data_IF_064104631205
#
_entry.id   IF_064104631205
#
_cell.length_a   1.000
_cell.length_b   1.000
_cell.length_c   1.000
_cell.angle_alpha   90.00
_cell.angle_beta   90.00
_cell.angle_gamma   90.00
#
_symmetry.space_group_name_H-M   'P 1'
#
loop_
_entity.id
_entity.type
_entity.pdbx_description
1 polymer ?
#
# COMPACT_ATOMS: atom_id res chain seq x y z
N UNK A 1 10.59 -19.91 15.83
CA UNK A 1 9.49 -19.06 15.10
C UNK A 1 9.81 -19.04 13.63
N UNK A 2 9.00 -19.51 12.84
CA UNK A 2 9.39 -18.57 11.59
C UNK A 2 9.30 -17.54 11.44
N UNK A 3 9.99 -16.47 10.75
CA UNK A 3 10.32 -15.21 10.81
C UNK A 3 9.18 -14.56 10.73
N UNK A 4 9.35 -13.75 11.89
CA UNK A 4 8.02 -12.88 11.93
C UNK A 4 8.01 -11.64 10.78
N UNK A 5 7.25 -11.12 10.53
CA UNK A 5 6.94 -10.10 9.75
C UNK A 5 7.35 -8.74 10.65
N UNK A 6 9.00 -8.35 10.30
CA UNK A 6 9.44 -6.78 10.85
C UNK A 6 8.44 -5.93 10.70
N UNK A 7 7.57 -5.39 11.52
CA UNK A 7 7.32 -3.97 11.19
C UNK A 7 7.49 -3.49 11.97
N UNK A 8 8.21 -3.20 12.88
CA UNK A 8 8.96 -2.27 13.51
C UNK A 8 9.34 -0.72 12.62
N UNK A 9 9.88 -1.03 11.40
CA UNK A 9 9.80 -0.12 11.15
C UNK A 9 8.64 1.09 10.47
N UNK A 10 7.66 0.32 10.13
CA UNK A 10 6.77 1.05 10.60
C UNK A 10 6.01 1.56 11.28
N UNK A 11 6.51 1.22 12.87
CA UNK A 11 6.16 2.10 13.84
C UNK A 11 6.92 2.77 14.20
N UNK A 12 8.35 3.10 13.98
CA UNK A 12 8.79 4.06 13.61
C UNK A 12 8.81 5.19 13.01
N UNK A 13 8.58 4.53 11.57
CA UNK A 13 8.41 5.55 11.09
C UNK A 13 6.83 6.48 10.99
N UNK A 14 6.12 6.10 11.18
CA UNK A 14 4.87 6.27 10.79
C UNK A 14 4.18 7.72 11.52
N UNK A 15 5.22 8.59 12.50
CA UNK A 15 5.31 9.76 12.61
C UNK A 15 6.03 10.68 11.95
N UNK A 16 6.76 9.94 10.85
CA UNK A 16 7.67 10.54 9.42
C UNK A 16 7.23 10.29 8.46
N UNK A 17 6.21 9.32 8.01
CA UNK A 17 6.14 8.80 6.62
C UNK A 17 5.95 10.09 6.22
N UNK A 18 4.75 11.39 6.18
CA UNK A 18 4.22 11.97 5.52
C UNK A 18 5.70 13.09 5.23
N UNK A 19 6.73 12.91 5.72
CA UNK A 19 8.58 13.61 4.66
C UNK A 19 8.70 12.43 3.90
N UNK A 20 8.19 11.56 3.24
CA UNK A 20 8.60 10.79 2.54
C UNK A 20 8.05 11.70 0.78
N UNK A 21 6.72 12.37 0.90
CA UNK A 21 6.13 13.45 0.11
C UNK A 21 6.86 14.41 0.09
N UNK A 22 7.20 15.15 -0.84
CA UNK A 22 7.43 16.60 -1.66
C UNK A 22 6.48 16.91 -0.65
N UNK A 23 5.22 17.12 -0.79
CA UNK A 23 3.90 17.90 -0.44
C UNK A 23 3.13 16.63 -0.56
N UNK A 24 2.41 15.85 1.16
CA UNK A 24 1.36 15.12 1.08
C UNK A 24 0.39 15.26 1.08
N UNK A 25 -0.11 16.20 1.14
CA UNK A 25 -1.84 16.74 0.78
C UNK A 25 -1.85 16.70 -0.92
N UNK A 26 -1.04 17.22 -1.58
CA UNK A 26 -1.02 17.17 -3.11
C UNK A 26 -0.64 15.66 -3.13
N UNK A 27 0.05 15.38 -2.73
CA UNK A 27 0.11 13.39 -3.01
C UNK A 27 -1.32 12.87 -2.87
N UNK A 28 -1.89 12.80 -1.55
CA UNK A 28 -3.35 12.57 -1.32
C UNK A 28 -4.26 13.00 -2.29
N UNK A 29 -4.14 13.95 -3.32
CA UNK A 29 -4.94 14.74 -4.02
C UNK A 29 -4.61 14.13 -5.25
N UNK A 30 -3.51 14.19 -5.65
CA UNK A 30 -2.93 13.24 -6.68
C UNK A 30 -3.55 11.80 -6.77
N UNK A 31 -3.48 11.17 -5.79
CA UNK A 31 -3.83 9.49 -5.30
C UNK A 31 -5.18 9.65 -5.96
N UNK A 32 -6.56 10.67 -5.41
CA UNK A 32 -7.51 10.39 -5.54
C UNK A 32 -7.67 10.68 -7.10
N UNK A 33 -7.49 11.35 -7.67
CA UNK A 33 -7.06 11.48 -9.17
C UNK A 33 -7.26 10.80 -10.18
N UNK A 34 -6.13 9.87 -9.71
CA UNK A 34 -6.12 8.40 -10.36
C UNK A 34 -6.81 7.17 -9.85
N UNK A 35 -6.93 6.84 -8.14
CA UNK A 35 -7.28 5.63 -7.86
C UNK A 35 -9.20 5.64 -8.02
N UNK A 36 -9.28 6.97 -7.78
CA UNK A 36 -10.75 6.98 -7.78
C UNK A 36 -11.85 6.92 -8.84
N UNK A 37 -11.62 7.08 -9.88
CA UNK A 37 -11.92 6.56 -10.99
C UNK A 37 -11.32 5.50 -11.74
N UNK A 38 -10.66 5.10 -11.31
CA UNK A 38 -9.91 3.29 -12.15
C UNK A 38 -11.28 2.73 -11.20
N UNK A 39 -11.57 2.98 -9.54
CA UNK A 39 -12.40 2.11 -8.82
C UNK A 39 -13.60 2.45 -9.32
N UNK A 40 -13.62 3.69 -9.29
CA UNK A 40 -15.19 3.51 -9.90
C UNK A 40 -15.67 3.06 -10.88
N UNK A 41 -15.11 3.37 -12.08
CA UNK A 41 -15.30 2.55 -13.52
C UNK A 41 -15.23 1.16 -13.33
N UNK A 42 -14.22 0.33 -12.74
CA UNK A 42 -14.16 -1.10 -12.30
C UNK A 42 -15.36 -1.30 -11.48
N UNK A 43 -16.13 -0.68 -10.97
CA UNK A 43 -17.27 -1.24 -9.97
C UNK A 43 -18.91 -1.23 -10.04
N UNK A 44 -18.44 0.33 -11.54
CA UNK A 44 -19.66 0.40 -12.10
C UNK A 44 -20.53 1.54 -11.62
N UNK A 45 -20.34 2.38 -10.43
CA UNK A 45 -20.92 2.86 -9.45
C UNK A 45 -20.14 3.33 -8.30
N UNK A 46 -20.71 4.68 -7.53
CA UNK A 46 -20.41 5.45 -6.78
C UNK A 46 -21.45 6.13 -6.00
N UNK A 47 -21.26 6.10 -4.15
CA UNK A 47 -20.15 6.02 -4.04
C UNK A 47 -19.31 4.42 -4.05
N UNK A 48 -18.42 3.94 -3.62
CA UNK A 48 -18.22 2.52 -3.96
C UNK A 48 -17.71 2.50 -2.40
N UNK A 49 -18.02 0.94 -1.86
CA UNK A 49 -17.30 0.95 -0.34
C UNK A 49 -15.72 -0.35 -0.22
N UNK A 50 -15.10 0.31 -0.03
CA UNK A 50 -13.55 0.30 -0.17
C UNK A 50 -12.61 0.05 1.30
N UNK A 51 -11.78 -1.46 1.24
CA UNK A 51 -11.57 -1.58 1.83
C UNK A 51 -10.01 -1.11 1.55
N UNK A 52 -9.26 -0.44 1.88
CA UNK A 52 -7.93 0.20 2.26
C UNK A 52 -6.72 -1.32 3.25
N UNK A 53 -6.86 -2.38 2.63
CA UNK A 53 -6.34 -2.86 3.55
C UNK A 53 -4.63 -2.88 3.79
N UNK A 54 -4.04 -1.88 3.85
CA UNK A 54 -2.59 -1.14 3.56
C UNK A 54 -2.89 -0.17 4.12
N UNK A 55 -3.56 0.72 5.03
CA UNK A 55 -3.66 2.16 4.88
C UNK A 55 -2.73 3.13 5.38
N UNK A 56 -1.78 2.30 5.89
CA UNK A 56 -0.68 3.03 6.69
C UNK A 56 -1.16 4.51 6.99
N UNK A 57 -0.59 5.59 7.36
CA UNK A 57 -1.19 6.52 7.78
C UNK A 57 -2.09 7.27 6.83
N UNK A 58 -2.71 6.66 6.45
CA UNK A 58 -4.14 6.94 5.72
C UNK A 58 -4.04 7.61 4.27
N UNK A 59 -2.70 7.46 3.60
CA UNK A 59 -2.54 8.38 2.20
C UNK A 59 -3.77 8.14 1.51
N UNK A 60 -4.06 6.57 1.12
CA UNK A 60 -5.14 6.56 -0.11
C UNK A 60 -6.35 6.21 0.31
N UNK A 61 -6.54 6.09 2.11
CA UNK A 61 -7.95 5.98 2.71
C UNK A 61 -8.46 7.33 2.43
N UNK A 62 -7.81 8.60 3.10
CA UNK A 62 -8.25 10.01 3.53
C UNK A 62 -8.50 10.54 1.82
N UNK A 63 -7.61 10.06 0.89
CA UNK A 63 -8.15 10.56 -0.58
C UNK A 63 -9.15 9.91 -1.44
N UNK A 64 -9.31 8.85 -0.96
CA UNK A 64 -10.87 7.85 -1.84
C UNK A 64 -11.69 8.41 -0.69
N UNK A 65 -11.63 8.52 0.47
CA UNK A 65 -12.80 9.11 1.61
C UNK A 65 -13.50 10.96 0.93
N UNK A 66 -12.06 11.44 0.93
CA UNK A 66 -12.78 13.13 0.33
C UNK A 66 -12.95 12.54 -0.86
N UNK A 67 -12.60 11.85 -1.60
CA UNK A 67 -14.09 11.63 -3.15
C UNK A 67 -15.04 11.27 -2.72
N UNK A 68 -15.73 10.73 -1.53
CA UNK A 68 -17.40 10.10 -1.52
C UNK A 68 -16.88 9.05 -1.48
N UNK A 69 -16.38 8.18 -1.65
CA UNK A 69 -16.81 6.97 -0.76
C UNK A 69 -16.40 6.40 0.43
N UNK A 70 -16.84 5.05 0.68
CA UNK A 70 -17.63 4.69 2.48
C UNK A 70 -16.05 3.84 2.18
N UNK A 71 -15.27 4.57 2.90
CA UNK A 71 -14.03 3.93 2.89
C UNK A 71 -13.62 3.38 5.09
N UNK A 72 -13.18 2.11 4.60
CA UNK A 72 -12.61 1.77 5.79
C UNK A 72 -10.98 1.34 5.84
N UNK A 73 -10.21 1.61 6.33
CA UNK A 73 -8.81 1.19 6.04
C UNK A 73 -7.70 -0.07 6.82
N UNK A 74 -7.33 -0.39 7.09
CA UNK A 74 -6.22 -1.30 7.76
C UNK A 74 -4.91 -1.15 7.61
N UNK A 75 -4.16 -1.46 8.60
CA UNK A 75 -2.94 -1.51 8.47
C UNK A 75 -2.14 -2.32 10.15
N UNK A 76 -1.29 -3.77 9.83
CA UNK A 76 -0.50 -4.34 10.52
C UNK A 76 -0.16 -3.15 11.42
N UNK A 77 1.32 -2.10 11.55
CA UNK A 77 1.41 -1.11 12.32
C UNK A 77 0.10 -0.30 12.55
N UNK A 78 0.28 -1.11 14.37
CA UNK A 78 -0.42 0.18 15.44
C UNK A 78 -0.15 1.48 15.09
N UNK A 79 0.75 2.14 15.26
CA UNK A 79 1.40 3.50 15.33
C UNK A 79 0.41 4.43 14.28
N UNK A 80 0.87 3.10 12.76
CA UNK A 80 0.55 4.01 12.13
C UNK A 80 -1.33 4.19 11.94
N UNK A 81 -1.96 3.20 12.17
CA UNK A 81 -3.21 3.18 12.22
C UNK A 81 -3.55 4.44 13.39
N UNK A 82 -2.59 4.46 14.48
CA UNK A 82 -2.76 5.39 15.37
C UNK A 82 -2.96 6.97 14.41
N UNK A 83 -1.52 7.38 14.20
CA UNK A 83 -1.63 8.10 13.10
C UNK A 83 -2.52 8.69 12.11
N UNK A 84 -3.15 6.98 11.55
CA UNK A 84 -4.16 7.54 10.63
C UNK A 84 -5.46 8.11 11.33
N UNK A 85 -5.78 7.40 12.59
CA UNK A 85 -6.84 8.15 13.23
C UNK A 85 -6.86 9.90 13.27
N UNK A 86 -5.93 10.23 13.62
CA UNK A 86 -5.41 11.57 13.79
C UNK A 86 -5.47 12.28 12.80
N UNK A 87 -5.03 12.01 11.78
CA UNK A 87 -5.16 12.43 10.44
C UNK A 87 -6.86 12.47 9.97
N UNK A 88 -7.26 11.67 9.82
CA UNK A 88 -8.47 11.64 9.25
C UNK A 88 -9.67 12.52 10.21
N UNK A 89 -9.35 12.36 11.32
CA UNK A 89 -9.74 13.26 12.47
C UNK A 89 -9.83 14.78 11.97
N UNK A 90 -8.27 15.07 11.86
CA UNK A 90 -7.90 16.67 11.44
C UNK A 90 -8.69 17.03 9.93
N UNK A 91 -9.39 15.76 9.60
CA UNK A 91 -9.88 16.67 8.39
C UNK A 91 -11.22 16.40 8.06
N UNK A 92 -11.79 16.17 8.98
CA UNK A 92 -13.58 15.90 9.70
C UNK A 92 -14.16 14.84 8.72
N UNK A 93 -13.21 13.54 8.48
CA UNK A 93 -13.28 12.60 7.92
C UNK A 93 -13.74 10.99 8.56
N UNK A 94 -14.74 10.42 8.65
CA UNK A 94 -14.79 9.73 9.27
C UNK A 94 -14.61 8.16 8.76
N UNK A 95 -13.75 7.54 9.04
CA UNK A 95 -12.86 6.44 8.26
C UNK A 95 -13.16 5.09 9.47
N UNK A 96 -13.41 4.42 9.98
CA UNK A 96 -13.17 3.01 10.95
C UNK A 96 -11.69 2.79 9.98
N UNK A 97 -10.82 2.51 11.58
CA UNK A 97 -9.70 2.24 10.92
C UNK A 97 -9.05 0.96 12.02
N UNK A 98 -8.56 -0.14 11.20
CA UNK A 98 -8.24 -1.45 12.60
C UNK A 98 -6.75 -1.78 11.99
N UNK A 99 -6.14 -2.21 13.20
CA UNK A 99 -4.77 -3.15 13.18
C UNK A 99 -5.02 -4.35 12.43
N UNK A 100 -4.47 -4.71 11.43
CA UNK A 100 -5.07 -6.22 10.80
C UNK A 100 -3.68 -6.70 10.04
N UNK A 101 -3.72 -7.82 9.75
CA UNK A 101 -2.44 -8.28 9.18
C UNK A 101 -3.23 -8.55 7.59
N UNK A 102 -2.63 -8.25 6.52
CA UNK A 102 -2.98 -8.48 5.06
C UNK A 102 -3.17 -9.91 5.09
N UNK A 103 -2.63 -10.89 5.83
CA UNK A 103 -3.12 -12.48 5.28
C UNK A 103 -3.67 -12.69 6.32
N UNK A 104 -4.55 -12.36 7.28
CA UNK A 104 -6.00 -12.45 7.69
C UNK A 104 -6.39 -10.83 7.98
N UNK A 105 -7.49 -10.58 7.06
CA UNK A 105 -8.07 -9.31 7.72
C UNK A 105 -9.13 -9.70 8.71
N UNK A 106 -9.66 -10.67 9.44
CA UNK A 106 -11.13 -10.87 10.14
C UNK A 106 -11.34 -9.94 11.40
N UNK A 107 -10.05 -9.37 11.49
CA UNK A 107 -10.15 -8.37 12.54
C UNK A 107 -10.97 -6.94 11.99
N UNK A 108 -10.86 -6.59 10.76
CA UNK A 108 -11.80 -5.85 10.28
C UNK A 108 -13.39 -6.01 9.95
N UNK A 109 -13.86 -5.70 10.94
CA UNK A 109 -15.36 -6.02 10.99
C UNK A 109 -16.32 -5.57 9.79
N UNK A 110 -17.68 -6.08 9.45
CA UNK A 110 -18.84 -5.59 8.39
C UNK A 110 -19.33 -6.53 7.77
N UNK A 111 -19.52 -5.92 6.74
CA UNK A 111 -19.95 -6.84 5.94
C UNK A 111 -18.84 -6.15 4.58
N UNK A 112 -18.71 -7.22 3.79
CA UNK A 112 -18.21 -7.22 1.88
C UNK A 112 -17.58 -5.99 1.75
N UNK A 113 -17.09 -5.66 0.95
CA UNK A 113 -16.61 -4.57 0.17
C UNK A 113 -16.48 -4.86 -0.69
N UNK A 114 -17.08 -3.31 -1.93
CA UNK A 114 -16.67 -3.46 -3.58
C UNK A 114 -15.47 -3.41 -4.30
N UNK A 115 -14.59 -3.05 -3.63
CA UNK A 115 -13.63 -2.64 -3.37
C UNK A 115 -12.37 -3.24 -2.23
N UNK A 116 -11.05 -3.80 -2.38
CA UNK A 116 -10.03 -3.93 -1.68
C UNK A 116 -8.79 -3.11 -2.46
N UNK A 117 -8.38 -2.72 -1.86
CA UNK A 117 -7.44 -1.49 -2.06
C UNK A 117 -6.12 -2.28 -1.45
N UNK A 118 -4.71 -2.63 -2.18
CA UNK A 118 -3.44 -3.29 -1.50
C UNK A 118 -2.32 -2.11 -1.91
N UNK A 119 -2.28 -0.89 -1.54
CA UNK A 119 -1.48 0.00 -2.50
C UNK A 119 -0.08 0.16 -1.63
N UNK A 120 0.96 0.78 -2.74
CA UNK A 120 2.24 1.32 -2.40
C UNK A 120 3.19 0.02 -1.88
N UNK A 121 3.12 -0.63 -2.50
CA UNK A 121 4.16 -1.92 -2.89
C UNK A 121 3.70 -2.87 -1.39
N UNK A 122 2.63 -3.01 -0.82
CA UNK A 122 2.54 -3.60 0.41
C UNK A 122 3.13 -5.17 0.03
N UNK A 123 2.82 -5.97 -1.07
CA UNK A 123 3.04 -7.57 -1.03
C UNK A 123 4.47 -7.57 -0.91
N UNK A 124 5.78 -6.56 -1.62
CA UNK A 124 6.89 -6.75 -1.32
C UNK A 124 7.28 -7.02 0.27
N UNK A 125 6.62 -6.69 1.61
CA UNK A 125 6.69 -6.44 2.60
C UNK A 125 6.51 -8.20 2.83
N UNK A 126 5.73 -9.11 2.30
CA UNK A 126 5.86 -10.36 2.30
C UNK A 126 7.00 -11.30 2.28
N UNK A 127 7.01 -12.19 3.27
CA UNK A 127 8.33 -13.08 3.17
C UNK A 127 8.20 -14.08 2.38
N UNK A 128 7.15 -14.45 2.12
CA UNK A 128 7.34 -15.94 0.66
C UNK A 128 5.90 -15.42 0.10
N UNK A 129 6.10 -16.67 -0.77
CA UNK A 129 4.98 -16.50 -1.94
C UNK A 129 3.81 -17.28 -1.12
N UNK A 130 3.75 -17.84 -0.47
CA UNK A 130 2.73 -18.44 0.70
C UNK A 130 2.03 -17.36 1.58
N UNK A 131 2.90 -16.47 1.62
CA UNK A 131 2.28 -15.23 2.48
C UNK A 131 1.91 -14.27 1.62
N UNK A 132 2.10 -14.06 0.29
CA UNK A 132 0.82 -13.75 -0.94
C UNK A 132 0.03 -13.86 -1.37
N UNK A 133 -0.26 -15.35 -1.15
CA UNK A 133 -1.46 -16.06 -1.87
C UNK A 133 -2.15 -15.94 -0.59
N UNK A 134 -1.70 -15.93 1.41
CA UNK A 134 -2.59 -16.24 1.95
C UNK A 134 -3.26 -14.26 2.07
N UNK A 135 -2.20 -13.63 1.90
CA UNK A 135 -3.00 -11.95 1.63
C UNK A 135 -4.44 -11.88 0.30
N UNK A 136 -3.94 -12.70 -0.92
CA UNK A 136 -4.57 -12.30 -1.77
C UNK A 136 -6.24 -13.53 -1.26
N UNK A 137 -6.06 -14.24 -0.81
CA UNK A 137 -6.88 -15.33 -0.37
C UNK A 137 -7.64 -14.41 1.16
N UNK A 138 -7.14 -13.63 1.68
CA UNK A 138 -7.39 -12.86 2.90
C UNK A 138 -8.23 -11.62 2.12
N UNK A 139 -8.21 -10.98 1.37
CA UNK A 139 -8.43 -9.47 0.51
C UNK A 139 -10.07 -10.27 -0.64
N UNK A 140 -9.71 -11.80 -0.58
CA UNK A 140 -11.02 -12.30 -1.45
C UNK A 140 -12.16 -12.31 -1.08
N UNK A 141 -11.68 -12.60 0.46
CA UNK A 141 -12.85 -12.89 1.80
C UNK A 141 -13.55 -11.51 2.28
N UNK A 142 -13.23 -10.49 1.88
CA UNK A 142 -13.63 -9.69 1.82
C UNK A 142 -14.36 -8.76 0.87
N UNK A 143 -14.15 -9.39 -0.02
CA UNK A 143 -15.12 -8.63 -1.25
C UNK A 143 -16.31 -8.89 -1.30
N UNK A 144 -17.39 -8.89 -1.99
CA UNK A 144 -18.72 -8.91 -2.54
C UNK A 144 -18.29 -10.27 -3.72
N UNK A 145 -19.13 -10.45 -3.98
CA UNK A 145 -19.46 -11.29 -5.68
C UNK A 145 -19.04 -10.35 -6.61
N UNK A 146 -18.12 -10.84 -7.74
CA UNK A 146 -17.51 -9.48 -8.17
C UNK A 146 -17.27 -8.02 -8.11
N UNK A 147 -16.83 -7.93 -6.79
CA UNK A 147 -16.13 -7.17 -6.59
C UNK A 147 -14.44 -6.82 -7.03
N UNK A 148 -13.60 -6.06 -6.45
CA UNK A 148 -12.26 -5.75 -7.60
C UNK A 148 -11.11 -5.90 -6.29
N UNK A 149 -10.05 -6.21 -6.63
CA UNK A 149 -8.89 -5.73 -5.76
C UNK A 149 -7.92 -4.61 -6.83
N UNK A 150 -7.61 -3.53 -6.32
CA UNK A 150 -6.15 -2.90 -6.89
C UNK A 150 -5.16 -2.85 -6.28
N UNK A 151 -4.21 -3.56 -7.03
CA UNK A 151 -2.93 -3.47 -6.13
C UNK A 151 -2.07 -2.80 -6.92
N UNK A 152 -1.12 -2.05 -6.17
CA UNK A 152 -0.01 -1.30 -6.55
C UNK A 152 1.16 -1.93 -6.06
N UNK A 153 2.45 -2.35 -7.11
CA UNK A 153 3.70 -2.57 -7.15
C UNK A 153 4.53 -2.22 -7.94
N UNK A 154 6.00 -2.17 -7.68
CA UNK A 154 6.95 -1.87 -8.00
C UNK A 154 7.01 -2.49 -9.38
N UNK A 155 7.85 -2.44 -10.14
CA UNK A 155 8.36 -2.92 -11.83
C UNK A 155 9.36 -4.24 -11.06
N UNK A 156 8.89 -5.21 -10.09
CA UNK A 156 10.19 -6.15 -9.59
C UNK A 156 10.88 -6.92 -10.64
N UNK A 157 10.24 -7.09 -11.79
CA UNK A 157 10.55 -7.61 -13.20
C UNK A 157 12.08 -6.99 -13.89
N UNK A 158 11.57 -5.76 -13.66
CA UNK A 158 12.79 -4.67 -14.00
C UNK A 158 13.95 -4.92 -12.44
N UNK A 159 13.71 -4.15 -11.38
CA UNK A 159 14.47 -4.10 -10.51
C UNK A 159 15.15 -5.14 -10.09
N UNK A 160 15.02 -6.88 -10.09
CA UNK A 160 15.22 -7.56 -9.80
C UNK A 160 16.84 -7.53 -10.57
N UNK A 161 16.73 -7.49 -11.94
CA UNK A 161 17.71 -7.66 -12.75
C UNK A 161 18.85 -6.42 -12.89
N UNK A 162 17.84 -5.15 -12.55
CA UNK A 162 18.78 -4.17 -12.56
C UNK A 162 19.81 -3.89 -11.15
N UNK A 163 19.32 -4.45 -10.29
CA UNK A 163 19.55 -4.63 -8.77
C UNK A 163 20.38 -2.95 -8.24
N UNK A 164 19.54 -2.17 -8.45
CA UNK A 164 19.96 -0.53 -7.95
C UNK A 164 20.44 -0.55 -6.36
N UNK A 165 21.76 0.16 -6.60
CA UNK A 165 22.03 0.52 -5.31
C UNK A 165 21.47 1.81 -4.36
N UNK A 166 20.78 2.59 -5.30
CA UNK A 166 20.14 3.99 -4.78
C UNK A 166 19.14 4.19 -5.06
N UNK A 167 18.41 5.08 -4.71
CA UNK A 167 17.07 5.73 -5.37
C UNK A 167 16.45 6.91 -4.22
N UNK A 168 16.78 7.90 -5.21
CA UNK A 168 16.96 9.77 -4.84
C UNK A 168 18.51 10.02 -5.19
N UNK A 169 18.83 11.16 -4.47
CA UNK A 169 17.66 11.86 -3.42
C UNK A 169 17.20 12.82 -4.08
N UNK A 170 15.93 13.03 -3.14
CA UNK A 170 14.78 13.63 -3.13
C UNK A 170 15.19 14.58 -2.28
N UNK A 171 15.33 16.47 -2.65
CA UNK A 171 15.14 17.55 -2.45
C UNK A 171 13.90 18.36 -2.27
N UNK A 172 13.58 18.44 -0.90
CA UNK A 172 12.24 19.10 -0.74
C UNK A 172 12.91 20.50 0.08
N UNK A 173 11.64 21.45 0.41
CA UNK A 173 11.76 22.05 1.15
C UNK A 173 10.17 22.71 1.98
N UNK A 174 10.26 23.26 3.34
CA UNK A 174 8.98 23.01 4.04
C UNK A 174 9.15 23.88 4.16
N UNK A 175 8.50 25.46 4.16
CA UNK A 175 8.38 26.04 5.49
C UNK A 175 9.84 27.08 5.50
N UNK A 176 10.70 26.98 4.24
CA UNK A 176 11.44 27.42 4.32
C UNK A 176 13.04 26.69 5.05
N UNK A 177 12.58 25.53 5.67
CA UNK A 177 13.48 24.65 5.62
C UNK A 177 13.68 23.04 5.04
N UNK A 178 14.71 22.70 4.71
CA UNK A 178 15.39 21.44 3.95
C UNK A 178 15.49 20.45 3.95
N UNK A 179 15.05 19.64 3.22
CA UNK A 179 15.21 18.17 3.63
C UNK A 179 15.18 17.26 2.15
N UNK A 180 16.00 15.86 2.75
CA UNK A 180 16.60 15.15 2.17
C UNK A 180 16.10 13.92 2.10
N UNK A 181 15.52 12.88 1.14
CA UNK A 181 14.82 11.51 1.60
C UNK A 181 15.23 10.73 0.22
N UNK A 182 16.28 9.99 0.89
CA UNK A 182 17.14 8.89 0.11
C UNK A 182 17.09 7.39 0.20
N UNK A 183 17.22 6.40 -0.61
CA UNK A 183 17.23 4.93 -0.04
C UNK A 183 18.73 4.34 -0.53
N UNK A 184 19.19 3.50 0.61
CA UNK A 184 20.37 2.82 0.23
C UNK A 184 19.42 1.69 -0.04
N UNK A 185 19.54 0.50 -1.07
CA UNK A 185 18.96 -1.07 -1.02
C UNK A 185 20.25 -1.92 -1.08
N UNK A 186 19.95 -3.09 -0.08
CA UNK A 186 21.45 -3.67 -0.15
C UNK A 186 20.77 -5.27 -0.59
N UNK A 187 21.24 -5.68 -1.70
CA UNK A 187 20.62 -7.08 -2.19
C UNK A 187 21.48 -8.14 -1.56
N UNK A 188 20.88 -8.99 -1.05
CA UNK A 188 21.51 -10.38 -0.45
C UNK A 188 20.33 -11.36 -0.62
N UNK A 189 20.25 -11.68 -1.76
CA UNK A 189 19.77 -12.75 -2.80
C UNK A 189 19.13 -12.33 -4.33
N UNK A 190 18.81 -13.23 -5.19
CA UNK A 190 18.47 -12.65 -6.46
C UNK A 190 16.82 -12.07 -6.30
N UNK A 191 15.95 -12.45 -5.24
CA UNK A 191 14.84 -11.34 -5.11
C UNK A 191 14.31 -10.79 -3.42
N UNK A 192 15.69 -10.59 -2.74
CA UNK A 192 15.57 -10.10 -1.51
C UNK A 192 16.42 -9.08 -1.14
N UNK A 193 16.49 -7.83 -0.72
CA UNK A 193 17.15 -6.66 -0.33
C UNK A 193 16.79 -6.06 0.77
N UNK A 194 17.62 -5.30 1.91
CA UNK A 194 17.26 -4.73 2.30
C UNK A 194 17.41 -3.27 2.11
N UNK A 195 16.20 -2.57 2.46
CA UNK A 195 15.94 -1.26 1.91
C UNK A 195 16.11 -0.15 3.28
N UNK A 196 16.86 0.84 3.31
CA UNK A 196 17.93 1.54 4.21
C UNK A 196 17.07 3.11 3.52
N UNK A 197 15.87 3.39 4.59
CA UNK A 197 15.13 4.98 4.50
C UNK A 197 16.12 5.81 4.93
N UNK A 198 16.61 6.61 4.50
CA UNK A 198 16.86 8.16 5.30
C UNK A 198 16.03 9.13 5.14
N UNK A 199 16.10 9.93 6.15
CA UNK A 199 14.84 11.17 6.09
C UNK A 199 16.03 12.04 6.82
N UNK A 200 16.84 13.18 6.14
CA UNK A 200 17.71 14.07 6.78
C UNK A 200 16.28 15.66 6.44
N UNK A 201 16.96 16.40 7.58
CA UNK A 201 16.05 17.56 7.65
C UNK A 201 16.62 18.76 8.36
N UNK A 202 16.06 19.97 7.78
CA UNK A 202 17.07 21.10 8.89
C UNK A 202 15.49 21.42 9.77
N UNK A 203 15.52 21.54 11.17
CA UNK A 203 15.05 22.02 12.10
C UNK A 203 15.46 23.44 12.55
N UNK A 204 15.09 23.80 13.65
CA UNK A 204 15.44 25.19 14.45
C UNK A 204 16.78 24.94 15.29
N UNK A 205 17.31 23.84 15.47
CA UNK A 205 18.36 22.76 16.30
C UNK A 205 19.25 22.91 15.00
N UNK A 206 18.94 22.80 14.39
CA UNK A 206 20.40 22.10 13.30
C UNK A 206 19.58 21.19 11.87
N UNK A 207 20.65 20.53 11.68
CA UNK A 207 20.15 19.31 11.07
C UNK A 207 20.10 17.66 12.13
N UNK A 208 18.99 17.06 11.65
CA UNK A 208 18.56 15.99 12.24
C UNK A 208 18.32 14.44 10.97
N UNK A 209 18.81 13.39 11.32
CA UNK A 209 18.97 12.28 10.36
C UNK A 209 18.09 11.41 10.65
N UNK A 210 17.08 10.89 10.59
CA UNK A 210 16.52 9.37 10.71
C UNK A 210 16.63 8.27 9.88
N UNK A 211 16.99 7.50 10.47
CA UNK A 211 17.03 6.15 9.68
C UNK A 211 16.12 5.02 9.99
N UNK A 212 15.76 4.52 8.92
CA UNK A 212 14.65 3.39 8.56
C UNK A 212 15.13 2.01 7.45
N UNK A 213 14.82 1.26 8.12
CA UNK A 213 15.30 -0.54 7.31
C UNK A 213 14.04 -1.10 7.38
N UNK A 214 13.84 -2.04 6.62
CA UNK A 214 13.63 -3.30 6.23
C UNK A 214 13.68 -4.13 5.02
N UNK A 215 13.14 -5.66 5.67
CA UNK A 215 13.65 -6.39 4.46
C UNK A 215 12.27 -6.70 3.27
N UNK A 216 12.52 -6.55 1.94
CA UNK A 216 11.82 -6.47 0.99
C UNK A 216 12.09 -7.75 -0.20
N UNK A 217 10.77 -8.56 -0.47
CA UNK A 217 10.91 -9.30 -1.82
C UNK A 217 10.72 -8.59 -2.94
N UNK A 218 11.29 -8.72 -4.07
CA UNK A 218 11.43 -8.98 -5.36
C UNK A 218 10.07 -9.53 -5.69
N UNK A 219 8.77 -9.05 -5.65
CA UNK A 219 7.80 -10.12 -5.83
C UNK A 219 7.28 -9.95 -7.24
N UNK A 220 7.84 -11.02 -8.25
CA UNK A 220 7.66 -10.45 -9.43
C UNK A 220 5.94 -10.49 -9.90
N UNK A 221 5.75 -10.06 -11.17
CA UNK A 221 4.05 -9.98 -12.04
C UNK A 221 3.27 -11.00 -11.78
N UNK A 222 4.23 -12.23 -12.47
CA UNK A 222 3.78 -13.73 -12.68
C UNK A 222 3.56 -14.57 -11.41
N UNK A 223 4.47 -14.51 -9.81
CA UNK A 223 4.19 -14.54 -8.47
C UNK A 223 2.46 -13.74 -8.40
N UNK A 224 1.94 -12.76 -8.42
CA UNK A 224 0.60 -11.94 -7.67
C UNK A 224 -0.15 -12.19 -8.68
N UNK A 225 -0.12 -12.21 -10.11
CA UNK A 225 -0.99 -12.75 -10.81
C UNK A 225 -1.09 -13.86 -10.49
N UNK A 226 -0.58 -15.30 -10.34
CA UNK A 226 -0.79 -16.58 -9.96
C UNK A 226 -1.56 -16.44 -8.52
N UNK A 227 -1.29 -15.83 -7.54
CA UNK A 227 -1.50 -16.02 -6.02
C UNK A 227 -3.26 -15.32 -6.24
N UNK A 228 -3.01 -14.31 -7.15
CA UNK A 228 -4.56 -13.69 -7.56
C UNK A 228 -5.46 -14.79 -7.63
N UNK A 229 -4.72 -15.47 -8.84
CA UNK A 229 -6.09 -16.49 -9.58
C UNK A 229 -6.59 -17.99 -8.87
N UNK A 230 -5.18 -18.17 -7.95
CA UNK A 230 -5.34 -19.35 -6.76
C UNK A 230 -6.45 -18.71 -6.18
N UNK A 231 -6.87 -16.73 -5.84
CA UNK A 231 -7.67 -16.68 -4.70
C UNK A 231 -8.94 -16.69 -5.25
N UNK A 232 -9.22 -17.26 -6.49
CA UNK A 232 -10.62 -16.87 -7.43
C UNK A 232 -10.82 -15.38 -8.07
N UNK A 233 -9.57 -14.70 -8.10
CA UNK A 233 -9.95 -13.57 -9.19
C UNK A 233 -9.59 -13.89 -10.69
N UNK A 234 -10.41 -12.84 -11.81
CA UNK A 234 -10.00 -13.18 -12.71
C UNK A 234 -9.99 -11.74 -13.64
N UNK A 235 -10.06 -11.90 -15.23
CA UNK A 235 -9.88 -10.26 -15.72
C UNK A 235 -8.99 -9.56 -15.23
N UNK A 236 -7.72 -10.18 -14.78
CA UNK A 236 -6.35 -9.34 -14.53
C UNK A 236 -6.51 -8.64 -15.09
N UNK A 237 -5.99 -6.92 -15.44
CA UNK A 237 -5.46 -6.43 -15.89
C UNK A 237 -4.33 -5.48 -15.23
N UNK A 238 -2.89 -5.43 -15.94
CA UNK A 238 -1.85 -4.60 -15.43
C UNK A 238 -1.52 -3.71 -16.25
N UNK A 239 -1.42 -2.24 -15.72
CA UNK A 239 -1.21 -1.22 -16.13
C UNK A 239 0.19 -0.30 -15.73
N UNK A 240 0.66 -0.05 -16.45
CA UNK A 240 1.95 1.06 -16.41
C UNK A 240 1.70 2.18 -15.74
N UNK A 241 3.22 2.56 -14.95
CA UNK A 241 2.85 3.89 -14.19
C UNK A 241 2.46 5.10 -15.56
N UNK A 242 2.90 4.49 -16.74
CA UNK A 242 2.98 5.70 -17.89
C UNK A 242 1.31 6.13 -18.27
N UNK A 243 0.14 4.36 -18.39
CA UNK A 243 -0.84 3.91 -18.32
C UNK A 243 -1.55 4.92 -17.77
N UNK A 244 -2.18 4.57 -16.66
CA UNK A 244 -2.39 4.49 -15.34
C UNK A 244 -2.23 6.26 -14.81
N UNK A 245 -1.18 6.95 -14.97
CA UNK A 245 -0.86 8.07 -13.92
C UNK A 245 -0.34 7.96 -12.73
N UNK A 246 -0.36 6.49 -12.32
CA UNK A 246 -0.04 6.16 -11.16
C UNK A 246 2.07 6.04 -10.88
N UNK A 247 2.37 6.16 -9.86
CA UNK A 247 3.93 6.48 -9.79
C UNK A 247 4.90 4.94 -9.88
N UNK A 248 3.38 3.64 -9.45
CA UNK A 248 3.78 2.60 -9.56
C UNK A 248 3.31 1.97 -10.40
N UNK A 249 3.26 0.54 -11.36
CA UNK A 249 2.45 -0.61 -11.98
C UNK A 249 1.07 -0.61 -11.05
N UNK A 250 -0.14 -0.68 -12.01
CA UNK A 250 -1.32 -1.32 -11.13
C UNK A 250 -1.31 -2.69 -11.52
N UNK A 251 -2.30 -3.69 -11.12
CA UNK A 251 -2.76 -4.84 -11.14
C UNK A 251 -4.12 -4.20 -10.77
N UNK A 252 -5.66 -4.29 -11.64
CA UNK A 252 -6.74 -4.74 -11.03
C UNK A 252 -7.06 -6.11 -11.75
N UNK A 253 -8.37 -6.63 -10.62
CA UNK A 253 -8.11 -8.07 -10.60
C UNK A 253 -9.88 -8.17 -10.18
N UNK A 254 -10.77 -9.06 -10.57
CA UNK A 254 -12.02 -8.77 -10.40
C UNK A 254 -12.38 -10.32 -9.43
N UNK A 255 -12.88 -10.17 -8.18
CA UNK A 255 -13.34 -11.79 -8.07
C UNK A 255 -14.52 -12.68 -8.54
N UNK A 256 -14.24 -13.69 -9.33
CA UNK A 256 -15.22 -14.40 -10.15
C UNK A 256 -16.41 -14.92 -8.97
N UNK A 257 -17.50 -14.74 -10.12
CA UNK A 257 -18.67 -14.89 -9.45
C UNK A 257 -18.95 -16.50 -8.97
N UNK A 258 -18.35 -17.23 -9.21
CA UNK A 258 -18.34 -18.71 -8.62
C UNK A 258 -18.13 -19.24 -7.59
N UNK A 259 -18.88 -19.89 -6.97
CA UNK A 259 -18.34 -20.39 -5.15
C UNK A 259 -17.00 -20.66 -5.22
N UNK A 260 -16.45 -20.48 -4.21
CA UNK A 260 -15.63 -20.95 -3.70
C UNK A 260 -16.71 -22.45 -2.94
N UNK A 261 -16.18 -23.61 -3.40
CA UNK A 261 -17.20 -24.75 -2.95
C UNK A 261 -17.02 -24.89 -1.67
N UNK A 262 -17.54 -24.61 -0.37
CA UNK A 262 -17.10 -25.01 0.64
C UNK A 262 -17.08 -26.37 1.07
N UNK A 263 -16.06 -26.97 1.70
CA UNK A 263 -15.82 -28.31 1.65
C UNK A 263 -15.46 -28.12 3.60
#
# INVERSE_FOLDING_TARGET
MPGGYDISMYDDLAAYYHLIFENWDASIARQASVLGPLIEAACGKTPVRILDAVCGIGTQAIALAMRGHAVTGSDLSEAAVARARVETAARNLAIPLYAADLRDLSAVPGATFDAVLIADNAFAHLPSEDDVRQAAASAARQLDRGGILLATIRDYDALARERPAFHGPAFHEDGGRRRIVHQVWDWTGERRYTMHLYITRETAAGWESHHFTSAFHAVPRAMVTRTLEEAGFSAMRWMEAGESGYYQPIVLARLGASSLARY
#
